data_IF_231992038287
#
_entry.id   IF_231992038287
#
_cell.length_a   1.000
_cell.length_b   1.000
_cell.length_c   1.000
_cell.angle_alpha   90.00
_cell.angle_beta   90.00
_cell.angle_gamma   90.00
#
_symmetry.space_group_name_H-M   'P 1'
#
loop_
_entity.id
_entity.type
_entity.pdbx_description
1 polymer ?
#
# COMPACT_ATOMS: atom_id res chain seq x y z
N UNK A 1 -8.14 12.03 -6.69
CA UNK A 1 -7.59 12.32 -5.18
C UNK A 1 -6.17 12.98 -5.15
N UNK A 2 -6.09 14.16 -4.17
CA UNK A 2 -5.40 14.54 -3.75
C UNK A 2 -3.75 13.36 -3.71
N UNK A 3 -2.47 13.26 -4.09
CA UNK A 3 -1.51 12.80 -3.78
C UNK A 3 -0.87 13.01 -2.53
N UNK A 4 -0.70 11.97 -1.49
CA UNK A 4 -0.71 12.02 -0.23
C UNK A 4 1.26 11.80 -0.02
N UNK A 5 1.82 11.68 -1.03
CA UNK A 5 3.27 10.74 -1.42
C UNK A 5 3.55 11.41 -2.64
N UNK A 6 4.17 12.41 -3.17
CA UNK A 6 4.97 12.66 -4.25
C UNK A 6 6.42 11.83 -4.31
N UNK A 7 6.99 11.54 -5.75
CA UNK A 7 8.56 10.48 -5.65
C UNK A 7 9.55 11.52 -5.39
N UNK A 8 10.41 11.53 -4.43
CA UNK A 8 11.93 12.53 -4.44
C UNK A 8 11.48 13.56 -2.94
N UNK A 9 10.26 13.53 -2.19
CA UNK A 9 9.40 14.80 -1.66
C UNK A 9 10.66 14.12 -0.41
N UNK A 10 10.34 13.14 0.20
CA UNK A 10 11.85 13.15 1.47
C UNK A 10 13.11 13.29 1.31
N UNK A 11 13.46 13.28 -0.07
CA UNK A 11 14.93 13.70 -0.09
C UNK A 11 15.19 15.09 -0.48
N UNK A 12 14.07 15.85 -1.17
CA UNK A 12 14.18 16.92 -1.62
C UNK A 12 14.21 17.83 -0.12
N UNK A 13 13.67 17.91 0.54
CA UNK A 13 12.95 17.93 2.25
C UNK A 13 14.57 17.90 2.67
N UNK A 14 14.98 16.69 2.55
CA UNK A 14 16.43 16.43 3.32
C UNK A 14 17.67 17.59 2.89
N UNK A 15 17.60 17.39 1.20
CA UNK A 15 18.25 18.60 0.43
C UNK A 15 17.94 20.01 0.99
N UNK A 16 16.82 20.61 1.01
CA UNK A 16 16.85 21.88 1.56
C UNK A 16 17.28 22.23 3.04
N UNK A 17 17.09 21.16 3.84
CA UNK A 17 17.74 21.19 5.26
C UNK A 17 19.06 20.87 5.20
N UNK A 18 20.06 20.14 4.25
CA UNK A 18 21.35 19.87 4.69
C UNK A 18 22.10 21.17 4.77
N UNK A 19 23.25 20.87 5.93
CA UNK A 19 24.24 21.32 6.13
C UNK A 19 25.32 21.27 5.40
N UNK A 20 25.90 22.54 4.93
CA UNK A 20 26.85 22.49 4.10
C UNK A 20 28.30 22.53 4.59
N UNK A 21 28.66 21.75 4.96
CA UNK A 21 30.33 21.14 5.49
C UNK A 21 31.00 21.16 4.48
N UNK A 22 32.13 22.17 4.37
CA UNK A 22 33.40 21.75 2.97
C UNK A 22 34.09 20.89 3.33
N UNK A 23 33.87 20.10 4.53
CA UNK A 23 35.15 18.41 5.04
C UNK A 23 34.06 17.76 4.71
N UNK A 24 34.37 16.71 3.18
CA UNK A 24 33.95 15.36 2.66
C UNK A 24 34.50 14.71 3.72
N UNK A 25 33.49 13.79 4.17
CA UNK A 25 33.67 12.07 4.83
C UNK A 25 34.36 11.28 4.22
N UNK A 26 35.68 10.61 4.66
CA UNK A 26 35.54 9.13 3.26
C UNK A 26 34.31 8.45 2.85
N UNK A 27 34.53 7.69 2.26
CA UNK A 27 33.00 7.19 1.30
C UNK A 27 31.94 7.60 0.96
N UNK A 28 31.51 8.84 1.81
CA UNK A 28 30.37 9.50 1.31
C UNK A 28 29.86 10.37 -0.17
N UNK A 29 31.11 10.28 -0.77
CA UNK A 29 30.96 10.36 -2.18
C UNK A 29 31.17 9.18 -3.27
N UNK A 30 30.63 8.09 -2.82
CA UNK A 30 30.52 6.78 -3.89
C UNK A 30 28.73 6.78 -3.46
N UNK A 31 27.50 7.52 -2.59
CA UNK A 31 26.29 6.96 -2.62
C UNK A 31 26.12 8.24 -4.28
N UNK A 32 26.23 8.84 -4.86
CA UNK A 32 25.78 9.28 -5.58
C UNK A 32 25.63 8.76 -7.29
N UNK A 33 26.73 7.37 -6.55
CA UNK A 33 26.40 6.38 -8.08
C UNK A 33 24.89 5.55 -8.28
N UNK A 34 24.65 5.45 -6.94
CA UNK A 34 23.16 4.79 -6.79
C UNK A 34 22.12 5.50 -6.40
N UNK A 35 22.11 7.02 -5.93
CA UNK A 35 20.90 8.23 -6.42
C UNK A 35 20.07 8.63 -7.70
N UNK A 36 19.06 7.94 -7.93
CA UNK A 36 17.97 8.87 -8.40
C UNK A 36 18.67 10.55 -9.14
N UNK A 37 19.32 10.98 -7.71
CA UNK A 37 19.64 12.29 -8.20
C UNK A 37 20.53 12.56 -7.63
N UNK A 38 21.67 12.23 -8.31
CA UNK A 38 23.38 12.13 -8.56
C UNK A 38 24.00 13.70 -8.23
N UNK A 39 23.46 14.52 -8.91
CA UNK A 39 24.21 15.89 -8.95
C UNK A 39 23.76 16.59 -6.98
N UNK A 40 22.46 16.56 -6.53
CA UNK A 40 21.88 16.80 -5.56
C UNK A 40 22.84 15.62 -4.07
N UNK A 41 23.00 14.53 -4.38
CA UNK A 41 23.26 13.90 -3.93
C UNK A 41 25.20 14.16 -3.27
N UNK A 42 25.65 14.42 -4.18
CA UNK A 42 27.23 14.78 -4.34
C UNK A 42 27.42 15.27 -3.15
N UNK A 43 26.02 16.75 -2.87
CA UNK A 43 26.17 17.89 -1.81
C UNK A 43 26.12 17.48 -0.01
N UNK A 44 25.66 16.37 -0.49
CA UNK A 44 25.68 15.16 1.24
C UNK A 44 27.51 14.57 1.57
N UNK A 45 27.85 15.49 1.75
CA UNK A 45 29.09 15.25 2.05
C UNK A 45 29.58 14.85 3.97
N UNK A 46 28.47 15.12 4.28
CA UNK A 46 28.67 14.31 6.15
C UNK A 46 27.34 13.71 5.93
N UNK A 47 27.28 12.69 7.65
CA UNK A 47 26.28 11.95 8.07
C UNK A 47 24.68 13.01 7.81
N UNK A 48 24.99 13.91 8.28
CA UNK A 48 23.65 14.66 9.07
C UNK A 48 22.41 14.54 7.86
N UNK A 49 22.68 14.76 6.61
CA UNK A 49 21.34 14.94 5.03
C UNK A 49 21.12 13.87 5.02
N UNK A 50 21.95 12.76 5.01
CA UNK A 50 20.80 11.28 5.36
C UNK A 50 19.92 10.61 6.48
N UNK A 51 20.82 11.47 8.01
CA UNK A 51 19.65 10.87 9.15
C UNK A 51 18.78 11.97 8.59
N UNK A 52 18.66 12.69 8.03
CA UNK A 52 17.29 13.90 7.60
C UNK A 52 16.63 13.19 6.86
N UNK A 53 17.26 12.58 5.51
CA UNK A 53 16.23 12.07 4.84
C UNK A 53 15.89 10.60 5.38
N UNK A 54 16.53 9.59 5.90
CA UNK A 54 15.60 8.85 7.15
C UNK A 54 14.34 8.89 7.61
N UNK A 55 14.84 10.46 8.35
CA UNK A 55 13.62 11.37 9.25
C UNK A 55 12.13 11.21 8.29
N UNK A 56 12.66 12.20 7.68
CA UNK A 56 11.64 12.66 6.42
C UNK A 56 10.86 11.31 5.65
N UNK A 57 11.56 9.99 5.38
CA UNK A 57 11.14 9.30 5.00
C UNK A 57 10.68 8.32 5.78
N UNK A 58 10.82 8.13 7.34
CA UNK A 58 9.93 7.41 8.42
C UNK A 58 8.89 8.11 8.68
N UNK A 59 8.47 10.15 8.48
CA UNK A 59 7.42 10.67 8.59
C UNK A 59 6.20 10.48 7.53
N UNK A 60 7.05 10.50 6.20
CA UNK A 60 6.10 10.74 5.54
C UNK A 60 5.86 8.78 5.21
N UNK A 61 5.97 7.99 6.10
CA UNK A 61 5.18 6.86 6.07
C UNK A 61 4.10 6.69 6.73
N UNK A 62 4.01 7.42 7.74
CA UNK A 62 2.80 7.70 8.81
C UNK A 62 1.43 7.87 8.09
N UNK A 63 1.28 9.02 7.30
CA UNK A 63 0.08 9.30 6.47
C UNK A 63 -0.35 8.13 5.29
N UNK A 64 0.66 7.23 4.58
CA UNK A 64 0.42 6.24 4.05
C UNK A 64 -0.08 4.56 5.03
N UNK A 65 0.58 4.69 6.01
CA UNK A 65 0.08 3.68 6.65
C UNK A 65 -1.70 3.99 7.25
N UNK A 66 -1.76 5.51 7.37
CA UNK A 66 -2.83 5.64 8.49
C UNK A 66 -4.10 5.46 7.28
N UNK A 67 -3.74 6.00 6.27
CA UNK A 67 -4.79 5.52 4.92
C UNK A 67 -4.84 3.99 4.68
N UNK A 68 -3.93 3.15 4.71
CA UNK A 68 -3.95 2.00 4.42
C UNK A 68 -4.73 1.08 5.72
N UNK A 69 -4.90 1.71 6.86
CA UNK A 69 -5.63 1.27 7.93
C UNK A 69 -7.02 1.57 8.07
N UNK A 70 -7.34 3.01 7.70
CA UNK A 70 -8.20 3.39 7.00
C UNK A 70 -8.95 2.44 5.86
N UNK A 71 -8.43 1.91 4.95
CA UNK A 71 -9.14 1.20 3.93
C UNK A 71 -9.15 -0.15 4.61
N UNK A 72 -8.41 -0.83 4.86
CA UNK A 72 -8.23 -1.79 5.91
C UNK A 72 -9.43 -2.08 6.68
N UNK A 73 -9.68 -1.39 7.70
CA UNK A 73 -11.33 -1.17 8.13
C UNK A 73 -12.47 -0.92 7.98
N UNK A 74 -12.28 -0.18 7.01
CA UNK A 74 -13.54 -0.03 5.86
C UNK A 74 -13.89 -1.12 5.35
N UNK A 75 -12.75 -1.77 4.32
CA UNK A 75 -13.09 -3.44 3.94
C UNK A 75 -13.31 -4.43 4.80
N UNK A 76 -13.27 -4.27 5.86
CA UNK A 76 -13.24 -5.41 7.25
C UNK A 76 -14.73 -5.37 7.81
N UNK A 77 -15.29 -3.84 7.74
CA UNK A 77 -16.80 -3.74 8.18
C UNK A 77 -17.50 -3.52 7.08
N UNK A 78 -17.51 -3.99 5.50
CA UNK A 78 -18.11 -4.38 4.78
C UNK A 78 -19.15 -5.37 5.03
N UNK A 79 -20.18 -5.28 5.28
CA UNK A 79 -21.11 -6.56 5.58
C UNK A 79 -21.46 -7.11 4.18
N UNK A 80 -21.42 -8.56 4.59
CA UNK A 80 -22.22 -9.95 3.52
C UNK A 80 -22.97 -10.31 3.92
N UNK A 81 -23.91 -9.61 4.25
CA UNK A 81 -25.59 -10.05 4.52
C UNK A 81 -25.99 -10.44 2.70
N UNK A 82 -27.08 -11.62 3.34
CA UNK A 82 -27.87 -12.24 1.67
C UNK A 82 -28.81 -11.08 1.15
N UNK A 83 -29.12 -10.26 2.02
CA UNK A 83 -30.68 -9.29 1.36
C UNK A 83 -29.88 -7.98 0.57
N UNK A 84 -28.73 -7.98 0.17
CA UNK A 84 -28.12 -6.23 -0.44
C UNK A 84 -26.87 -6.58 -1.63
N UNK A 85 -27.21 -7.44 -2.39
CA UNK A 85 -26.30 -7.58 -3.23
C UNK A 85 -25.43 -6.43 -3.90
N UNK A 86 -26.19 -5.97 -4.84
CA UNK A 86 -25.69 -5.27 -5.39
C UNK A 86 -25.07 -3.69 -4.93
N UNK A 87 -25.80 -3.11 -3.64
CA UNK A 87 -25.08 -2.21 -3.06
C UNK A 87 -24.02 -2.56 -2.19
N UNK A 88 -23.06 -3.68 -2.06
CA UNK A 88 -22.49 -4.29 -1.25
C UNK A 88 -20.98 -4.61 -1.96
N UNK A 89 -21.00 -5.25 -3.22
CA UNK A 89 -20.03 -5.36 -4.44
C UNK A 89 -19.23 -4.08 -4.52
N UNK A 90 -20.24 -3.28 -4.85
CA UNK A 90 -19.87 -1.87 -4.49
C UNK A 90 -19.21 -1.00 -3.59
N UNK A 91 -19.28 -1.17 -2.26
CA UNK A 91 -18.38 -1.15 -1.03
C UNK A 91 -17.05 -1.60 -1.44
N UNK A 92 -17.12 -2.91 -1.75
CA UNK A 92 -15.64 -3.41 -2.08
C UNK A 92 -14.98 -2.99 -3.05
N UNK A 93 -15.43 -2.93 -4.19
CA UNK A 93 -15.16 -1.99 -5.70
C UNK A 93 -14.57 -0.46 -5.08
N UNK A 94 -15.27 -0.20 -3.93
CA UNK A 94 -14.81 1.37 -3.87
C UNK A 94 -13.52 1.03 -3.32
N UNK A 95 -13.26 0.66 -2.01
CA UNK A 95 -12.04 0.48 -1.81
C UNK A 95 -10.69 -0.68 -2.53
N UNK A 96 -11.30 -1.14 -3.10
CA UNK A 96 -9.93 -1.33 -4.08
C UNK A 96 -9.61 -0.50 -5.40
N UNK A 97 -10.87 0.49 -5.61
CA UNK A 97 -10.36 1.50 -5.79
C UNK A 97 -9.65 2.21 -5.42
N UNK A 98 -9.76 3.04 -3.99
CA UNK A 98 -8.91 3.57 -3.52
C UNK A 98 -7.34 3.12 -2.93
N UNK A 99 -7.41 1.70 -2.71
CA UNK A 99 -6.73 1.27 -2.75
C UNK A 99 -5.30 1.25 -3.87
N UNK A 100 -5.95 0.69 -5.09
CA UNK A 100 -5.42 1.11 -6.54
C UNK A 100 -4.88 2.45 -6.80
N UNK A 101 -5.75 3.53 -6.04
CA UNK A 101 -5.14 5.09 -6.46
C UNK A 101 -4.24 5.18 -5.14
N UNK A 102 -4.13 4.52 -4.61
CA UNK A 102 -3.04 4.85 -3.29
C UNK A 102 -1.33 4.00 -3.73
N UNK A 103 -1.82 3.25 -4.91
CA UNK A 103 -0.64 2.42 -5.25
C UNK A 103 0.29 3.13 -5.54
N UNK A 104 0.06 4.31 -6.68
CA UNK A 104 0.97 5.36 -7.52
C UNK A 104 1.96 5.92 -6.27
N UNK A 105 1.42 6.29 -5.02
CA UNK A 105 1.87 7.14 -3.83
C UNK A 105 3.08 5.61 -3.12
N UNK A 106 2.46 4.58 -2.99
CA UNK A 106 3.32 3.31 -2.35
C UNK A 106 4.60 3.26 -3.44
N UNK A 107 4.43 3.19 -4.44
CA UNK A 107 5.25 2.84 -5.34
C UNK A 107 6.55 3.67 -5.48
N UNK A 108 6.01 5.27 -5.33
CA UNK A 108 6.89 6.09 -5.46
C UNK A 108 7.71 6.66 -3.97
N UNK A 109 7.33 5.98 -2.75
CA UNK A 109 7.51 5.69 -1.37
C UNK A 109 8.40 4.37 -1.65
N UNK A 110 8.19 3.74 -1.99
CA UNK A 110 9.14 2.08 -1.94
C UNK A 110 10.51 3.01 -2.78
N UNK A 111 10.56 3.12 -3.75
CA UNK A 111 11.07 3.53 -4.88
C UNK A 111 12.52 4.68 -4.69
N UNK A 112 12.28 5.40 -2.91
CA UNK A 112 12.66 6.76 -2.20
C UNK A 112 13.54 5.83 -1.43
N UNK A 113 12.30 4.45 -0.79
CA UNK A 113 13.42 3.75 0.04
C UNK A 113 14.15 3.36 -0.53
N UNK A 114 14.15 2.61 -1.60
CA UNK A 114 15.42 2.09 -2.31
C UNK A 114 16.48 2.88 -2.85
N UNK A 115 16.42 3.90 -2.95
CA UNK A 115 17.63 4.75 -3.15
C UNK A 115 18.24 5.50 -2.02
N UNK A 116 17.51 5.84 -0.89
CA UNK A 116 18.10 6.17 0.29
C UNK A 116 18.97 4.72 0.94
N UNK A 117 18.06 3.42 1.00
CA UNK A 117 18.66 2.07 1.25
C UNK A 117 20.31 2.16 0.52
N UNK A 118 20.60 2.29 -0.58
CA UNK A 118 21.48 2.04 -2.01
C UNK A 118 22.78 2.86 -1.71
N UNK A 119 21.82 4.00 -1.12
CA UNK A 119 22.98 5.59 -1.13
C UNK A 119 23.61 5.51 0.35
N UNK A 120 22.61 4.79 1.36
CA UNK A 120 23.01 4.55 2.78
C UNK A 120 24.16 4.02 2.93
N UNK A 121 23.72 2.84 2.37
CA UNK A 121 24.62 1.52 3.02
C UNK A 121 25.92 1.94 1.97
N UNK A 122 26.06 2.20 0.80
CA UNK A 122 27.14 3.50 0.14
C UNK A 122 28.07 4.02 0.79
N UNK A 123 27.39 4.93 1.63
CA UNK A 123 28.15 6.17 2.34
C UNK A 123 28.83 5.96 3.25
N UNK A 124 29.20 4.46 3.75
CA UNK A 124 30.18 4.43 4.89
C UNK A 124 29.70 4.68 6.53
N UNK A 125 28.66 5.36 6.36
CA UNK A 125 28.43 5.95 7.57
C UNK A 125 28.48 4.96 8.84
N UNK A 126 29.14 5.01 9.79
CA UNK A 126 28.75 4.12 10.54
C UNK A 126 27.03 3.88 10.99
N UNK A 127 26.71 2.90 11.61
CA UNK A 127 25.22 2.05 12.10
C UNK A 127 24.71 2.30 10.36
N UNK A 128 24.91 2.73 9.31
CA UNK A 128 24.28 2.67 8.27
C UNK A 128 22.60 1.46 7.96
N UNK A 129 23.45 0.66 8.39
CA UNK A 129 22.69 -1.14 8.44
C UNK A 129 21.43 -0.86 9.10
N UNK A 130 21.48 -0.20 10.25
CA UNK A 130 20.21 0.11 11.27
C UNK A 130 19.31 1.09 10.30
N UNK A 131 19.76 2.07 9.85
CA UNK A 131 18.81 2.78 9.55
C UNK A 131 17.83 2.42 8.29
N UNK A 132 19.22 1.31 7.30
CA UNK A 132 18.47 0.66 6.14
C UNK A 132 17.61 -0.40 6.32
N UNK A 133 17.64 -1.17 7.46
CA UNK A 133 16.52 -2.02 8.11
C UNK A 133 15.68 -1.54 8.55
N UNK A 134 15.37 -0.29 9.46
CA UNK A 134 14.26 0.75 9.88
C UNK A 134 13.57 0.76 8.56
N UNK A 135 14.16 1.28 7.80
CA UNK A 135 13.31 1.70 6.05
C UNK A 135 12.44 0.27 5.73
N UNK A 136 13.78 -0.58 5.29
CA UNK A 136 12.85 -1.83 5.04
C UNK A 136 11.75 -2.54 5.77
N UNK A 137 11.89 -2.37 7.13
CA UNK A 137 10.63 -2.58 8.17
C UNK A 137 9.71 -1.72 7.90
N UNK A 138 9.78 -0.37 7.26
CA UNK A 138 8.45 0.20 7.03
C UNK A 138 7.97 -0.36 5.98
N UNK A 139 8.60 -0.65 4.78
CA UNK A 139 8.42 -1.12 3.87
C UNK A 139 7.82 -2.15 4.02
N UNK A 140 7.91 -3.34 4.43
CA UNK A 140 7.50 -4.39 5.11
C UNK A 140 5.83 -4.61 5.77
N UNK A 141 6.30 -3.76 6.30
CA UNK A 141 4.65 -3.12 7.03
C UNK A 141 3.78 -2.47 6.22
N UNK A 142 4.13 -1.73 5.48
CA UNK A 142 2.94 -1.23 4.62
C UNK A 142 2.75 -2.43 3.52
N UNK A 143 3.07 -2.72 2.99
CA UNK A 143 3.27 -4.42 2.16
C UNK A 143 2.24 -5.22 3.00
N UNK A 144 2.69 -5.43 4.17
CA UNK A 144 2.00 -6.48 4.80
C UNK A 144 0.59 -6.10 4.71
N UNK A 145 -0.12 -4.46 5.74
CA UNK A 145 -1.19 -4.18 5.40
C UNK A 145 -2.09 -3.98 4.22
N UNK A 146 -1.23 -3.71 3.18
CA UNK A 146 -1.95 -3.80 1.52
C UNK A 146 -2.08 -5.00 1.36
N UNK A 147 -1.23 -6.10 1.38
CA UNK A 147 -1.62 -7.85 1.44
C UNK A 147 -3.03 -7.95 1.46
N UNK A 148 -3.09 -7.79 3.28
CA UNK A 148 -4.03 -7.78 4.03
C UNK A 148 -5.80 -7.68 3.80
N UNK A 149 -5.41 -6.27 2.82
CA UNK A 149 -6.43 -5.61 2.82
C UNK A 149 -6.98 -6.57 1.09
N UNK A 150 -6.22 -6.93 0.52
CA UNK A 150 -6.67 -7.32 -0.86
C UNK A 150 -7.21 -9.10 -0.57
N UNK A 151 -6.27 -9.78 0.59
CA UNK A 151 -7.07 -10.98 1.13
C UNK A 151 -8.76 -10.72 1.63
N UNK A 152 -8.56 -9.46 2.41
CA UNK A 152 -10.11 -9.36 2.64
C UNK A 152 -10.84 -9.41 2.12
N UNK A 153 -10.53 -8.32 0.67
CA UNK A 153 -11.85 -8.22 -0.14
C UNK A 153 -12.13 -9.56 -1.04
N UNK A 154 -10.89 -10.32 -1.04
CA UNK A 154 -10.73 -11.16 -1.84
C UNK A 154 -11.73 -12.40 -1.02
N UNK A 155 -11.67 -12.77 -0.15
CA UNK A 155 -12.63 -13.27 0.96
C UNK A 155 -14.09 -12.82 0.93
N UNK A 156 -14.04 -11.42 0.84
CA UNK A 156 -15.53 -10.89 0.81
C UNK A 156 -16.52 -11.25 -0.34
N UNK A 157 -15.70 -11.04 -1.69
CA UNK A 157 -16.20 -10.84 -2.55
C UNK A 157 -16.63 -12.71 -3.05
N UNK A 158 -15.47 -13.68 -2.90
CA UNK A 158 -15.40 -15.17 -2.84
C UNK A 158 -17.16 -15.31 -2.15
N UNK A 159 -17.13 -14.95 -1.01
CA UNK A 159 -18.54 -15.07 0.37
C UNK A 159 -19.67 -14.52 -0.53
N UNK A 160 -19.34 -13.30 -1.45
CA UNK A 160 -20.96 -13.12 -1.81
C UNK A 160 -21.19 -13.83 -3.32
N UNK A 161 -20.26 -14.03 -4.17
CA UNK A 161 -20.35 -14.70 -4.81
C UNK A 161 -20.91 -16.80 -4.83
N UNK A 162 -20.41 -16.78 -3.53
CA UNK A 162 -21.20 -18.05 -3.26
C UNK A 162 -22.13 -18.14 -2.65
N UNK A 163 -22.71 -17.27 -2.07
CA UNK A 163 -24.06 -16.85 -1.30
C UNK A 163 -25.58 -16.34 -2.69
N UNK A 164 -24.27 -15.99 -3.66
CA UNK A 164 -25.42 -15.63 -5.14
C UNK A 164 -25.44 -17.28 -5.91
N UNK A 165 -24.77 -18.29 -5.78
CA UNK A 165 -24.75 -19.65 -6.33
C UNK A 165 -25.95 -20.26 -5.40
N UNK A 166 -25.65 -19.93 -4.09
CA UNK A 166 -26.71 -20.80 -3.12
C UNK A 166 -28.14 -19.97 -3.46
N UNK A 167 -28.17 -18.58 -3.68
CA UNK A 167 -29.56 -17.68 -4.40
C UNK A 167 -30.25 -18.69 -5.10
N UNK A 168 -30.01 -18.61 -6.08
CA UNK A 168 -29.85 -18.96 -7.40
C UNK A 168 -30.54 -20.99 -7.43
N UNK A 169 -29.55 -21.68 -6.80
CA UNK A 169 -29.84 -22.85 -6.39
C UNK A 169 -31.37 -23.50 -5.80
N UNK A 170 -31.73 -21.85 -4.72
CA UNK A 170 -33.14 -21.83 -4.15
C UNK A 170 -34.00 -21.70 -5.11
N UNK A 171 -34.28 -20.84 -5.91
CA UNK A 171 -34.57 -19.73 -6.63
C UNK A 171 -34.85 -20.97 -8.04
N UNK A 172 -33.94 -22.07 -8.49
CA UNK A 172 -34.35 -23.03 -8.88
C UNK A 172 -35.11 -24.38 -8.53
N UNK A 173 -34.66 -24.11 -7.33
CA UNK A 173 -35.38 -25.66 -6.20
C UNK A 173 -37.04 -25.12 -6.25
N UNK A 174 -37.23 -23.90 -6.09
CA UNK A 174 -38.83 -23.81 -5.82
C UNK A 174 -39.22 -23.78 -6.90
N UNK A 175 -38.86 -23.34 -8.39
CA UNK A 175 -39.05 -23.21 -9.48
C UNK A 175 -39.66 -24.82 -9.98
N UNK A 176 -38.71 -25.72 -9.97
CA UNK A 176 -39.21 -27.03 -10.18
C UNK A 176 -40.48 -27.76 -9.36
N UNK A 177 -40.18 -27.34 -8.16
CA UNK A 177 -41.13 -27.64 -7.68
C UNK A 177 -42.59 -27.43 -7.62
N UNK A 178 -42.70 -26.18 -8.11
CA UNK A 178 -43.62 -25.31 -8.40
C UNK A 178 -44.32 -26.22 -9.88
N UNK A 179 -43.70 -26.36 -10.88
CA UNK A 179 -43.51 -26.89 -12.02
C UNK A 179 -44.15 -28.78 -11.76
N UNK A 180 -43.53 -28.94 -10.71
CA UNK A 180 -43.77 -30.52 -10.31
C UNK A 180 -45.13 -30.98 -9.70
N UNK A 181 -45.47 -29.91 -9.03
CA UNK A 181 -47.17 -29.44 -8.48
C UNK A 181 -48.17 -29.52 -9.33
N UNK A 182 -47.79 -28.03 -10.28
CA UNK A 182 -48.80 -28.00 -11.58
C UNK A 182 -49.01 -29.09 -12.48
N UNK A 183 -47.90 -29.75 -12.98
CA UNK A 183 -47.70 -31.07 -13.72
C UNK A 183 -48.91 -32.11 -12.90
N UNK A 184 -48.66 -32.20 -11.81
CA UNK A 184 -49.83 -33.49 -10.86
C UNK A 184 -51.18 -32.86 -11.08
N UNK A 185 -51.07 -31.47 -10.83
CA UNK A 185 -52.68 -30.99 -10.98
C UNK A 185 -53.15 -30.60 -12.17
N UNK A 186 -52.39 -30.62 -13.38
CA UNK A 186 -52.94 -30.85 -14.90
C UNK A 186 -53.37 -31.90 -15.55
N UNK A 187 -52.51 -32.92 -14.98
CA UNK A 187 -53.03 -34.70 -14.94
C UNK A 187 -54.57 -35.13 -14.59
N UNK A 188 -55.02 -34.47 -13.12
CA UNK A 188 -56.09 -35.00 -12.57
C UNK A 188 -57.52 -33.80 -13.11
#
# INVERSE_FOLDING_TARGET
MTSIYEQNQAFERAYEQRSIDPSEIEGMGRAHIYSNNKEKIKEFKIYIPYVIWFQELFFASHPLIDKLQEINNEMEQAKTSWLGFFRKTKKIETQFKRLYDLGIDLNNFKTDCKDFQQCILASQIHNNTDYADLIQEQERYLNLIESKIRQTGDRKLASINNSRMQFLGLVLSITAIAVSVYSIMSIN
#
